data_IF_135435443585
#
_entry.id   IF_135435443585
#
_cell.length_a   1.000
_cell.length_b   1.000
_cell.length_c   1.000
_cell.angle_alpha   90.00
_cell.angle_beta   90.00
_cell.angle_gamma   90.00
#
_symmetry.space_group_name_H-M   'P 1'
#
loop_
_entity.id
_entity.type
_entity.pdbx_description
1 polymer ?
#
# COMPACT_ATOMS: atom_id res chain seq x y z
N UNK A 1 -12.81 33.54 27.26
CA UNK A 1 -13.74 33.23 27.44
C UNK A 1 -12.76 31.34 26.89
N UNK A 2 -13.08 30.73 28.47
CA UNK A 2 -12.32 29.57 28.27
C UNK A 2 -13.39 28.66 27.40
N UNK A 3 -12.88 27.91 26.67
CA UNK A 3 -13.55 26.27 26.00
C UNK A 3 -13.88 25.68 26.90
N UNK A 4 -15.20 25.20 27.17
CA UNK A 4 -15.62 24.20 28.12
C UNK A 4 -15.16 22.55 27.78
N UNK A 5 -14.58 21.82 28.42
CA UNK A 5 -14.09 20.41 28.13
C UNK A 5 -15.29 19.71 27.98
N UNK A 6 -15.26 18.96 27.08
CA UNK A 6 -16.11 17.97 26.36
C UNK A 6 -16.49 17.03 27.52
N UNK A 7 -17.94 16.76 28.16
CA UNK A 7 -18.45 16.05 28.46
C UNK A 7 -17.83 14.64 28.44
N UNK A 8 -17.40 14.07 29.45
CA UNK A 8 -17.28 12.41 29.32
C UNK A 8 -18.40 12.13 29.81
N UNK A 9 -19.25 10.85 29.14
CA UNK A 9 -20.36 10.51 29.96
C UNK A 9 -19.80 9.26 30.92
N UNK A 10 -19.68 8.58 31.45
CA UNK A 10 -19.10 8.01 32.50
C UNK A 10 -20.15 7.42 32.95
N UNK A 11 -20.85 6.07 31.97
CA UNK A 11 -21.71 4.94 32.06
C UNK A 11 -21.23 3.94 32.74
N UNK A 12 -21.18 3.41 33.96
CA UNK A 12 -21.05 1.90 34.89
C UNK A 12 -20.88 0.70 34.21
N UNK A 13 -19.80 0.65 33.71
CA UNK A 13 -19.68 -0.58 32.93
C UNK A 13 -19.51 -2.08 34.26
N UNK A 14 -20.99 -2.30 33.60
CA UNK A 14 -21.58 -3.98 34.50
C UNK A 14 -20.69 -5.13 33.51
N UNK A 15 -20.06 -5.59 34.10
CA UNK A 15 -19.32 -6.89 33.37
C UNK A 15 -20.44 -7.92 33.44
N UNK A 16 -20.84 -7.61 31.56
CA UNK A 16 -21.75 -8.84 31.15
C UNK A 16 -20.81 -10.65 31.04
N UNK A 17 -21.93 -11.28 31.26
CA UNK A 17 -20.78 -12.60 30.90
C UNK A 17 -20.05 -12.94 30.05
N UNK A 18 -20.25 -11.81 28.69
CA UNK A 18 -19.67 -11.81 27.71
C UNK A 18 -18.13 -11.32 27.61
N UNK A 19 -17.52 -10.84 28.72
CA UNK A 19 -16.34 -9.67 29.16
C UNK A 19 -16.49 -9.02 28.23
N UNK A 20 -17.00 -7.63 28.00
CA UNK A 20 -16.50 -6.22 27.76
C UNK A 20 -15.63 -5.64 28.36
N UNK A 21 -14.48 -5.31 27.85
CA UNK A 21 -13.27 -4.38 27.82
C UNK A 21 -13.42 -3.34 27.29
N UNK A 22 -12.55 -2.38 27.80
CA UNK A 22 -12.27 -0.96 27.48
C UNK A 22 -10.47 -0.21 27.37
N UNK A 23 -10.89 -0.27 26.02
CA UNK A 23 -9.27 0.20 25.56
C UNK A 23 -9.77 1.81 25.56
N UNK A 24 -8.66 2.59 26.54
CA UNK A 24 -8.73 4.24 26.54
C UNK A 24 -7.18 4.23 25.71
N UNK A 25 -7.85 5.13 24.74
CA UNK A 25 -6.51 6.02 23.67
C UNK A 25 -5.91 7.11 24.54
N UNK A 26 -4.48 6.99 24.25
CA UNK A 26 -3.98 8.52 24.53
C UNK A 26 -4.57 9.98 24.14
N UNK A 27 -5.33 9.97 23.46
CA UNK A 27 -6.31 10.78 23.21
C UNK A 27 -7.98 11.09 24.14
N UNK A 28 -8.13 9.89 25.19
CA UNK A 28 -8.85 9.42 25.96
C UNK A 28 -10.49 9.31 25.33
N UNK A 29 -10.18 8.67 24.27
CA UNK A 29 -11.62 8.06 23.84
C UNK A 29 -11.21 7.00 24.13
N UNK A 30 -12.63 6.06 24.40
CA UNK A 30 -12.96 4.95 24.73
C UNK A 30 -13.29 3.39 23.64
N UNK A 31 -12.50 2.66 23.68
CA UNK A 31 -13.13 1.65 23.03
C UNK A 31 -13.65 0.59 23.67
N UNK A 32 -14.90 0.35 23.63
CA UNK A 32 -15.34 -1.03 24.33
C UNK A 32 -15.50 -2.51 23.39
N UNK A 33 -14.63 -3.24 23.63
CA UNK A 33 -13.76 -4.52 22.61
C UNK A 33 -14.46 -5.96 23.66
N UNK A 34 -14.79 -6.96 22.98
CA UNK A 34 -14.86 -7.95 23.07
C UNK A 34 -13.84 -9.16 23.72
N UNK A 35 -13.68 -8.83 25.13
CA UNK A 35 -12.89 -9.75 25.77
C UNK A 35 -12.24 -11.22 25.31
N UNK A 36 -12.99 -11.90 24.47
CA UNK A 36 -12.87 -13.24 23.64
C UNK A 36 -12.16 -13.00 22.29
N UNK A 37 -12.22 -11.83 21.83
CA UNK A 37 -12.01 -11.81 20.69
C UNK A 37 -10.16 -10.98 20.45
N UNK A 38 -9.80 -10.38 21.33
CA UNK A 38 -8.37 -9.59 21.79
C UNK A 38 -7.69 -10.54 22.33
N UNK A 39 -7.73 -11.58 23.02
CA UNK A 39 -6.67 -12.78 23.50
C UNK A 39 -6.47 -13.88 22.90
N UNK A 40 -7.35 -13.65 21.70
CA UNK A 40 -6.66 -14.28 20.48
C UNK A 40 -6.27 -14.10 19.33
N UNK A 41 -6.33 -12.92 19.45
CA UNK A 41 -5.57 -12.07 18.15
C UNK A 41 -4.07 -11.29 18.68
N UNK A 42 -4.73 -11.70 19.95
CA UNK A 42 -2.62 -10.84 20.68
C UNK A 42 -2.33 -11.32 22.34
N UNK A 43 -1.24 -11.97 22.04
CA UNK A 43 -0.99 -12.72 23.06
C UNK A 43 -0.87 -12.01 24.75
N UNK A 44 -0.22 -10.73 24.33
CA UNK A 44 -0.26 -9.46 25.63
C UNK A 44 -1.29 -9.55 25.96
N UNK A 45 -2.35 -9.19 24.79
CA UNK A 45 -3.65 -8.72 26.01
C UNK A 45 -4.13 -9.93 26.40
N UNK A 46 -4.13 -11.40 26.93
CA UNK A 46 -4.14 -12.22 27.81
C UNK A 46 -3.76 -11.99 29.17
N UNK A 47 -2.27 -11.27 29.04
CA UNK A 47 -1.82 -11.10 30.74
C UNK A 47 -2.71 -9.81 31.00
N UNK A 48 -2.77 -8.87 30.02
CA UNK A 48 -3.31 -7.45 30.35
C UNK A 48 -4.55 -7.52 31.00
N UNK A 49 -5.34 -8.53 29.99
CA UNK A 49 -7.16 -8.37 30.80
C UNK A 49 -7.10 -8.99 32.28
N UNK A 50 -6.44 -10.07 32.52
CA UNK A 50 -6.66 -10.77 33.68
C UNK A 50 -6.46 -9.59 34.81
N UNK A 51 -5.45 -8.70 34.28
CA UNK A 51 -5.16 -7.56 35.47
C UNK A 51 -5.88 -6.42 35.26
N UNK A 52 -6.40 -6.14 34.27
CA UNK A 52 -7.18 -4.99 34.01
C UNK A 52 -8.52 -5.16 34.83
N UNK A 53 -9.08 -6.60 34.39
CA UNK A 53 -10.63 -7.31 34.65
C UNK A 53 -10.82 -7.24 36.46
N UNK A 54 -9.63 -7.40 37.12
CA UNK A 54 -9.81 -6.85 38.68
C UNK A 54 -9.73 -5.66 38.95
N UNK A 55 -9.50 -4.97 37.88
CA UNK A 55 -9.65 -3.34 38.52
C UNK A 55 -10.35 -2.47 38.13
N UNK A 56 -11.63 -3.11 37.41
CA UNK A 56 -12.42 -2.52 36.33
C UNK A 56 -12.34 -0.91 36.10
N UNK A 57 -11.03 -1.02 35.57
CA UNK A 57 -10.33 0.65 34.92
C UNK A 57 -10.68 0.33 33.50
N UNK A 58 -10.69 1.32 32.58
CA UNK A 58 -10.14 1.16 31.29
C UNK A 58 -8.81 1.05 31.22
N UNK A 59 -7.88 0.20 29.81
CA UNK A 59 -6.90 -0.05 29.85
C UNK A 59 -6.52 1.18 29.37
N UNK A 60 -5.55 2.18 29.94
CA UNK A 60 -4.66 2.98 29.37
C UNK A 60 -3.35 2.84 28.05
N UNK A 61 -4.08 3.10 26.98
CA UNK A 61 -3.14 3.03 25.69
C UNK A 61 -2.34 4.57 25.43
N UNK A 62 -1.30 4.13 24.91
CA UNK A 62 -0.44 5.61 24.39
C UNK A 62 -0.71 6.01 23.30
N UNK A 63 -1.64 4.85 22.16
CA UNK A 63 -1.72 5.10 21.24
C UNK A 63 -2.96 5.89 20.90
N UNK A 64 -3.09 7.12 20.01
CA UNK A 64 -4.13 7.78 19.50
C UNK A 64 -5.29 6.87 18.86
N UNK A 65 -6.23 7.33 19.31
CA UNK A 65 -7.70 6.95 19.23
C UNK A 65 -7.80 6.03 17.41
N UNK A 66 -7.27 6.99 16.35
CA UNK A 66 -7.40 6.69 15.23
C UNK A 66 -6.37 4.80 15.16
N UNK A 67 -5.29 5.21 15.45
CA UNK A 67 -4.11 3.96 15.34
C UNK A 67 -4.69 2.47 16.06
N UNK A 68 -5.50 3.20 17.57
CA UNK A 68 -6.17 1.51 18.14
C UNK A 68 -7.60 1.26 16.71
N UNK A 69 -8.48 2.75 16.56
CA UNK A 69 -9.50 1.93 15.30
C UNK A 69 -9.26 0.98 14.11
N UNK A 70 -7.98 1.62 13.79
CA UNK A 70 -7.07 0.96 12.59
C UNK A 70 -7.06 -0.93 12.91
N UNK A 71 -6.68 -0.71 14.42
CA UNK A 71 -6.16 -2.24 14.63
C UNK A 71 -7.24 -2.95 15.37
N UNK A 72 -8.59 -2.67 15.70
CA UNK A 72 -9.46 -3.30 16.11
C UNK A 72 -10.21 -3.82 14.64
N UNK A 73 -10.23 -2.95 13.70
CA UNK A 73 -11.02 -3.07 12.46
C UNK A 73 -10.15 -4.08 11.87
N UNK A 74 -8.66 -4.26 12.14
CA UNK A 74 -7.88 -5.05 11.55
C UNK A 74 -8.64 -6.97 12.23
N UNK A 75 -8.37 -6.88 13.85
CA UNK A 75 -9.27 -8.03 13.98
C UNK A 75 -10.64 -8.10 14.19
N UNK A 76 -11.52 -7.35 13.95
CA UNK A 76 -12.97 -7.17 13.70
C UNK A 76 -13.49 -7.22 12.46
N UNK A 77 -12.82 -8.03 11.90
CA UNK A 77 -13.51 -7.96 10.03
C UNK A 77 -14.50 -7.59 9.69
N UNK A 78 -14.96 -6.22 9.69
CA UNK A 78 -16.36 -5.59 9.07
C UNK A 78 -16.23 -5.51 7.75
N UNK A 79 -17.28 -5.40 7.09
CA UNK A 79 -17.41 -5.94 5.59
C UNK A 79 -16.54 -4.83 4.49
N UNK A 80 -16.13 -3.91 5.51
CA UNK A 80 -14.83 -2.96 4.96
C UNK A 80 -13.90 -2.64 5.28
N UNK A 81 -12.65 -2.64 4.61
CA UNK A 81 -11.51 -2.15 5.06
C UNK A 81 -11.30 -1.29 5.42
N UNK A 82 -10.78 -1.04 7.05
CA UNK A 82 -10.07 0.34 7.23
C UNK A 82 -10.02 1.68 6.15
N UNK A 83 -10.19 2.66 6.69
CA UNK A 83 -10.49 3.35 5.65
C UNK A 83 -9.00 3.61 5.12
N UNK A 84 -8.54 4.33 4.16
CA UNK A 84 -6.89 4.53 3.38
C UNK A 84 -6.64 5.41 4.74
N UNK A 85 -5.01 4.82 5.29
CA UNK A 85 -4.51 5.46 6.19
C UNK A 85 -3.47 6.42 5.47
N UNK A 86 -3.45 7.66 6.09
CA UNK A 86 -2.49 8.58 5.38
C UNK A 86 -0.98 7.74 6.10
N UNK A 87 0.05 8.41 5.38
CA UNK A 87 0.96 7.03 5.71
C UNK A 87 1.86 7.56 7.38
N UNK A 88 1.70 8.17 8.04
CA UNK A 88 1.65 8.60 8.84
C UNK A 88 1.37 7.84 10.52
N UNK A 89 -0.63 7.87 9.86
CA UNK A 89 -0.89 6.81 11.14
C UNK A 89 -0.21 5.01 10.34
N UNK A 90 -0.15 5.04 8.77
CA UNK A 90 0.79 3.48 8.52
C UNK A 90 1.93 3.22 9.47
N UNK A 91 2.83 4.68 9.58
CA UNK A 91 3.89 4.42 10.38
C UNK A 91 3.65 4.43 11.81
N UNK A 92 2.48 4.72 12.19
CA UNK A 92 2.36 4.61 13.87
C UNK A 92 1.42 3.33 14.03
N UNK A 93 0.96 3.03 13.48
CA UNK A 93 -0.09 1.56 13.23
C UNK A 93 1.47 0.73 13.68
N UNK A 94 2.70 0.64 12.22
CA UNK A 94 3.28 -0.67 12.32
C UNK A 94 4.17 -0.11 13.25
N UNK A 95 4.47 0.69 14.39
CA UNK A 95 5.32 0.57 15.51
C UNK A 95 4.07 0.08 16.63
N UNK A 96 2.47 0.43 16.33
CA UNK A 96 2.11 -0.56 17.73
C UNK A 96 1.89 -2.08 17.02
N UNK A 97 1.98 -2.33 16.12
CA UNK A 97 2.25 -4.15 15.98
C UNK A 97 3.84 -4.30 16.04
N UNK A 98 4.54 -4.02 16.10
CA UNK A 98 5.74 -4.05 16.58
C UNK A 98 5.72 -4.29 18.41
N UNK A 99 5.38 -3.11 18.92
CA UNK A 99 5.12 -3.31 20.77
C UNK A 99 4.16 -4.12 20.92
N UNK A 100 3.74 -4.65 20.14
CA UNK A 100 2.02 -5.50 20.40
C UNK A 100 2.52 -7.26 19.86
N UNK A 101 3.73 -7.12 18.75
CA UNK A 101 4.03 -8.43 18.66
C UNK A 101 2.77 -9.08 17.64
N UNK A 102 2.21 -8.38 16.98
CA UNK A 102 1.43 -8.80 16.05
C UNK A 102 1.85 -9.69 15.05
N UNK A 103 1.17 -10.92 14.41
CA UNK A 103 1.87 -11.17 13.70
C UNK A 103 2.14 -10.63 12.17
N UNK A 104 3.08 -11.00 11.92
CA UNK A 104 3.55 -10.52 10.33
C UNK A 104 2.79 -10.30 8.93
N UNK A 105 1.93 -11.28 8.68
CA UNK A 105 1.11 -11.87 7.37
C UNK A 105 -0.04 -10.15 7.99
N UNK A 106 -0.73 -10.02 8.79
CA UNK A 106 -1.52 -8.71 9.15
C UNK A 106 -0.78 -7.70 8.77
N UNK A 107 0.75 -6.88 8.91
CA UNK A 107 1.46 -5.94 8.79
C UNK A 107 1.82 -5.74 7.13
N UNK A 108 1.83 -7.03 6.73
CA UNK A 108 1.97 -7.22 5.10
C UNK A 108 1.39 -6.91 4.30
N UNK A 109 -0.05 -7.29 4.47
CA UNK A 109 -1.28 -7.12 3.76
C UNK A 109 -1.75 -5.64 4.23
N UNK A 110 -1.30 -5.19 5.00
CA UNK A 110 -1.68 -3.62 5.53
C UNK A 110 -0.83 -2.57 4.58
N UNK A 111 0.16 -2.46 4.15
CA UNK A 111 1.25 -1.98 3.97
C UNK A 111 1.26 -2.25 2.01
N UNK A 112 0.77 -3.25 1.71
CA UNK A 112 0.06 -3.61 0.50
C UNK A 112 -1.40 -3.18 0.32
N UNK A 113 -2.19 -3.10 1.01
CA UNK A 113 -3.33 -2.54 0.60
C UNK A 113 -3.43 -1.02 0.84
N UNK A 114 -2.63 -0.01 2.04
CA UNK A 114 -3.22 0.69 2.38
C UNK A 114 -2.14 1.87 1.75
N UNK A 115 -1.10 1.42 1.34
CA UNK A 115 0.00 2.43 1.13
C UNK A 115 0.53 2.10 -0.38
N UNK A 116 0.91 0.72 -0.49
CA UNK A 116 1.83 0.91 -2.06
C UNK A 116 1.03 0.76 -2.87
N UNK A 117 -0.48 0.69 -3.02
CA UNK A 117 -1.25 1.10 -4.11
C UNK A 117 -1.24 2.57 -4.59
N UNK A 118 -1.47 3.53 -3.52
CA UNK A 118 -1.39 5.27 -3.87
C UNK A 118 -0.27 5.31 -3.72
N UNK A 119 1.05 5.44 -2.78
CA UNK A 119 2.06 5.90 -2.46
C UNK A 119 3.01 4.72 -2.34
N UNK A 120 3.51 4.38 -3.28
CA UNK A 120 4.42 2.92 -3.09
C UNK A 120 6.12 3.68 -3.00
N UNK A 121 6.57 4.64 -3.55
CA UNK A 121 7.56 5.21 -2.74
C UNK A 121 7.76 5.22 -1.25
N UNK A 122 6.46 5.82 -0.76
CA UNK A 122 6.10 5.86 0.63
C UNK A 122 6.07 5.06 1.25
N UNK A 123 5.51 3.76 1.08
CA UNK A 123 5.42 2.23 1.12
C UNK A 123 6.69 1.81 1.45
N UNK A 124 7.44 1.75 0.05
CA UNK A 124 8.71 1.28 0.16
C UNK A 124 9.46 1.52 1.36
N UNK A 125 9.55 2.95 1.56
CA UNK A 125 10.39 3.28 2.65
C UNK A 125 10.05 3.21 4.29
N UNK A 126 8.66 3.18 4.26
CA UNK A 126 8.30 2.27 5.51
C UNK A 126 8.41 0.63 5.62
N UNK A 127 8.30 0.26 4.23
CA UNK A 127 8.39 -1.23 4.62
C UNK A 127 10.43 -1.97 4.92
N UNK A 128 10.72 -0.34 4.28
CA UNK A 128 12.59 -0.36 4.93
C UNK A 128 12.51 -0.27 6.19
N UNK A 129 12.12 0.67 6.64
CA UNK A 129 12.29 1.04 7.94
C UNK A 129 11.80 -0.28 9.24
N UNK A 130 11.01 -0.88 8.75
CA UNK A 130 10.31 -2.20 9.32
C UNK A 130 11.23 -3.88 9.01
N UNK A 131 11.96 -3.53 8.26
CA UNK A 131 12.20 -4.59 7.89
C UNK A 131 11.55 -5.91 7.36
N UNK A 132 10.49 -5.07 6.18
CA UNK A 132 9.34 -6.40 5.50
C UNK A 132 9.80 -6.51 4.16
N UNK A 133 10.81 -7.41 3.53
CA UNK A 133 11.64 -7.37 2.40
C UNK A 133 10.82 -7.84 1.17
N UNK A 134 9.49 -8.08 1.65
CA UNK A 134 8.53 -8.58 0.75
C UNK A 134 7.56 -7.41 0.48
N UNK A 135 7.07 -6.46 1.47
CA UNK A 135 6.45 -5.18 1.42
C UNK A 135 7.28 -4.60 0.18
N UNK A 136 8.86 -4.28 0.62
CA UNK A 136 9.88 -3.58 -0.36
C UNK A 136 9.72 -3.73 -1.58
N UNK A 137 9.60 -5.70 -1.90
CA UNK A 137 9.87 -5.89 -3.23
C UNK A 137 8.92 -5.27 -4.00
N UNK A 138 7.44 -5.58 -3.27
CA UNK A 138 6.06 -5.35 -3.99
C UNK A 138 6.12 -3.72 -3.99
N UNK A 139 6.25 -2.91 -3.45
CA UNK A 139 6.59 -1.41 -3.59
C UNK A 139 6.79 -0.85 -4.02
N UNK A 140 8.54 -1.38 -4.47
CA UNK A 140 9.51 -1.42 -5.49
C UNK A 140 9.07 -1.28 -6.52
N UNK A 141 8.34 -2.70 -6.88
CA UNK A 141 7.27 -2.89 -8.05
C UNK A 141 7.00 -2.03 -8.25
N UNK A 142 5.39 -1.88 -7.54
CA UNK A 142 4.63 -0.54 -7.81
C UNK A 142 5.05 1.00 -8.07
N UNK A 143 6.31 1.19 -7.71
CA UNK A 143 6.99 2.43 -8.02
C UNK A 143 7.65 2.65 -9.00
N UNK A 144 8.40 1.71 -9.78
CA UNK A 144 8.49 1.34 -11.49
C UNK A 144 7.10 1.54 -12.33
N UNK A 145 6.31 1.33 -12.23
CA UNK A 145 5.16 1.57 -12.69
C UNK A 145 4.14 2.69 -12.61
N UNK A 146 4.79 3.51 -11.40
CA UNK A 146 4.40 4.87 -11.89
C UNK A 146 5.48 5.39 -12.24
N UNK A 147 4.67 7.08 -13.29
CA UNK A 147 5.32 8.10 -13.36
C UNK A 147 6.35 8.90 -12.43
N UNK A 148 7.20 8.95 -12.21
CA UNK A 148 8.38 9.92 -11.62
C UNK A 148 8.29 11.28 -11.31
N UNK A 149 7.42 11.87 -11.82
CA UNK A 149 6.42 13.45 -11.18
C UNK A 149 5.99 13.81 -10.04
N UNK A 150 5.70 12.34 -8.99
CA UNK A 150 6.23 12.96 -7.35
C UNK A 150 7.20 13.66 -7.22
N UNK A 151 6.83 15.16 -6.97
CA UNK A 151 7.39 15.63 -5.83
C UNK A 151 8.25 15.08 -4.58
N UNK A 152 9.42 14.23 -4.84
CA UNK A 152 10.26 13.18 -4.04
C UNK A 152 10.70 13.77 -2.71
N UNK A 153 10.59 15.49 -2.56
CA UNK A 153 10.59 16.29 -1.62
C UNK A 153 9.89 16.47 -0.63
N UNK A 154 9.76 16.78 0.35
CA UNK A 154 8.61 16.48 1.81
C UNK A 154 8.02 15.78 2.17
N UNK A 155 8.35 14.45 1.61
CA UNK A 155 8.23 13.08 2.64
C UNK A 155 8.65 12.73 3.13
N UNK A 156 8.14 13.06 5.07
CA UNK A 156 8.83 12.73 5.97
C UNK A 156 9.46 10.79 5.79
N UNK A 157 8.62 10.18 5.48
CA UNK A 157 9.14 8.75 5.37
C UNK A 157 10.28 8.37 4.72
N UNK A 158 10.80 9.51 3.80
CA UNK A 158 12.17 9.14 3.01
C UNK A 158 13.55 9.33 3.92
N UNK A 159 13.40 9.92 5.12
CA UNK A 159 14.09 9.98 6.53
C UNK A 159 14.44 8.99 6.98
N UNK A 160 13.57 7.67 6.48
CA UNK A 160 13.88 6.25 6.93
C UNK A 160 14.95 5.65 6.13
N UNK A 161 15.30 5.77 5.30
CA UNK A 161 16.34 5.23 4.37
C UNK A 161 17.35 6.00 4.34
N UNK A 162 18.75 5.30 3.61
CA UNK A 162 20.00 6.56 3.29
C UNK A 162 19.44 6.94 2.15
N UNK A 163 20.49 8.27 1.99
CA UNK A 163 20.25 8.74 0.16
C UNK A 163 21.31 7.59 -0.68
N UNK A 164 21.79 7.13 -0.33
CA UNK A 164 22.51 5.87 -0.90
C UNK A 164 21.23 5.02 -1.68
N UNK A 165 20.50 4.51 -0.46
CA UNK A 165 19.30 3.48 -0.91
C UNK A 165 18.10 4.01 -1.72
N UNK A 166 18.05 4.97 -1.67
CA UNK A 166 17.40 6.09 -2.66
C UNK A 166 17.77 6.25 -3.85
N UNK A 167 18.61 6.62 -3.88
CA UNK A 167 19.89 6.92 -5.21
C UNK A 167 19.59 5.49 -6.27
N UNK A 168 19.50 4.64 -5.40
CA UNK A 168 20.15 3.01 -5.75
C UNK A 168 18.33 2.95 -6.64
N UNK A 169 17.44 2.97 -5.89
CA UNK A 169 15.99 2.73 -6.17
C UNK A 169 15.75 3.70 -7.67
N UNK A 170 16.51 4.71 -7.71
CA UNK A 170 15.81 5.86 -8.86
C UNK A 170 16.40 5.49 -10.06
N UNK A 171 17.76 5.18 -9.65
CA UNK A 171 18.65 4.37 -11.18
C UNK A 171 18.28 3.06 -11.66
N UNK A 172 17.29 2.31 -10.77
CA UNK A 172 17.06 0.61 -10.99
C UNK A 172 15.71 1.57 -11.54
N UNK A 173 14.96 2.47 -11.46
CA UNK A 173 14.25 2.94 -12.05
C UNK A 173 13.86 3.59 -13.18
N UNK A 174 14.91 4.11 -13.44
CA UNK A 174 15.33 4.96 -14.62
C UNK A 174 16.10 3.87 -15.58
N UNK A 175 16.75 2.76 -15.23
CA UNK A 175 17.23 1.66 -15.87
C UNK A 175 16.01 1.06 -16.72
N UNK A 176 14.98 0.49 -15.42
CA UNK A 176 14.17 -0.28 -16.10
C UNK A 176 12.92 0.25 -17.13
N UNK A 177 12.86 1.97 -17.38
CA UNK A 177 12.48 2.82 -18.17
C UNK A 177 13.17 3.07 -18.95
N UNK A 178 14.23 3.01 -19.06
CA UNK A 178 15.18 2.77 -19.93
C UNK A 178 14.69 1.37 -21.38
N UNK A 179 14.80 0.36 -20.28
CA UNK A 179 14.71 -1.03 -20.83
C UNK A 179 13.09 -0.90 -21.93
N UNK A 180 12.33 -1.03 -20.75
CA UNK A 180 10.86 -0.65 -21.52
C UNK A 180 10.63 -0.06 -22.44
N UNK A 181 11.33 1.18 -22.73
CA UNK A 181 11.09 2.35 -24.14
C UNK A 181 11.90 1.44 -25.10
N UNK A 182 13.33 0.71 -25.23
CA UNK A 182 13.34 -0.28 -25.70
C UNK A 182 12.63 -1.62 -26.20
N UNK A 183 12.33 -2.26 -25.41
CA UNK A 183 11.02 -3.15 -26.35
C UNK A 183 10.21 -2.28 -26.23
N UNK A 184 9.08 -1.68 -26.06
CA UNK A 184 8.24 -0.73 -26.82
C UNK A 184 8.68 0.16 -28.11
N UNK A 185 9.76 0.39 -28.66
CA UNK A 185 10.28 0.54 -29.63
C UNK A 185 10.22 -0.49 -30.86
N UNK A 186 10.49 -1.60 -30.11
CA UNK A 186 10.91 -3.12 -30.92
C UNK A 186 9.22 -3.32 -31.01
N UNK A 187 8.31 -3.52 -30.51
CA UNK A 187 6.73 -4.14 -30.89
C UNK A 187 6.11 -4.31 -32.59
N UNK A 188 5.69 -4.98 -33.19
CA UNK A 188 4.74 -4.71 -33.94
C UNK A 188 3.50 -4.06 -33.41
N UNK A 189 3.22 -2.63 -33.41
CA UNK A 189 2.16 -2.05 -33.01
C UNK A 189 0.97 -2.17 -34.56
N UNK A 190 0.17 -3.39 -34.03
CA UNK A 190 -0.46 -4.12 -35.53
C UNK A 190 -1.94 -4.48 -34.18
N UNK A 191 -2.38 -3.64 -33.83
CA UNK A 191 -3.43 -4.01 -33.60
C UNK A 191 -4.55 -3.05 -34.56
N UNK A 192 -5.51 -3.33 -35.39
CA UNK A 192 -6.21 -2.68 -36.90
C UNK A 192 -7.46 -1.99 -35.89
N UNK A 193 -7.75 -2.67 -34.86
CA UNK A 193 -9.38 -2.23 -34.17
C UNK A 193 -9.42 -1.10 -33.42
N UNK A 194 -8.14 -1.16 -33.29
CA UNK A 194 -8.07 0.37 -32.01
C UNK A 194 -6.92 1.37 -32.61
N UNK A 195 -6.79 1.52 -34.35
CA UNK A 195 -6.08 2.75 -34.82
C UNK A 195 -7.14 3.76 -35.02
N UNK A 196 -8.52 3.04 -35.08
CA UNK A 196 -9.83 4.19 -34.79
C UNK A 196 -10.51 4.00 -33.34
N UNK A 197 -10.50 5.03 -32.59
CA UNK A 197 -11.47 5.97 -32.56
C UNK A 197 -11.44 5.97 -30.56
N UNK A 198 -11.98 4.62 -30.24
CA UNK A 198 -12.29 4.56 -28.74
C UNK A 198 -11.53 4.73 -27.61
N UNK A 199 -10.49 3.27 -27.70
CA UNK A 199 -9.54 3.48 -27.00
C UNK A 199 -8.50 4.81 -26.75
N UNK A 200 -8.62 5.27 -27.92
CA UNK A 200 -7.70 6.49 -28.60
C UNK A 200 -8.98 7.84 -27.74
N UNK A 201 -9.88 7.35 -27.32
CA UNK A 201 -10.12 8.91 -27.09
C UNK A 201 -10.59 9.21 -25.31
N UNK A 202 -10.44 7.65 -25.18
CA UNK A 202 -11.01 7.90 -23.52
C UNK A 202 -9.56 7.65 -22.58
N UNK A 203 -8.66 6.83 -23.12
CA UNK A 203 -7.64 7.75 -22.12
C UNK A 203 -6.57 8.33 -23.20
N UNK A 204 -6.73 8.88 -24.26
CA UNK A 204 -5.79 9.62 -24.90
C UNK A 204 -6.35 10.86 -25.10
N UNK A 205 -7.67 11.18 -24.14
CA UNK A 205 -8.17 12.77 -24.14
C UNK A 205 -6.65 13.89 -23.96
N UNK A 206 -5.70 13.17 -23.03
CA UNK A 206 -4.63 13.96 -22.64
C UNK A 206 -3.35 13.90 -23.70
N UNK A 207 -3.57 13.15 -24.86
CA UNK A 207 -2.38 13.04 -25.89
C UNK A 207 -2.84 12.84 -27.57
N UNK A 208 -3.34 14.49 -27.79
CA UNK A 208 -4.00 14.24 -29.22
C UNK A 208 -3.11 14.17 -30.60
N UNK A 209 -1.64 13.48 -30.25
CA UNK A 209 -0.90 13.03 -31.61
C UNK A 209 -0.66 11.74 -31.66
N UNK A 210 -0.24 11.49 -32.95
CA UNK A 210 0.45 10.22 -33.16
C UNK A 210 0.97 9.13 -32.36
N UNK A 211 0.61 8.15 -31.98
CA UNK A 211 0.96 7.24 -31.01
C UNK A 211 2.37 6.56 -31.42
N UNK A 212 3.25 7.18 -32.76
CA UNK A 212 4.24 6.26 -32.62
C UNK A 212 5.52 7.82 -32.98
N UNK A 213 4.98 8.79 -32.29
CA UNK A 213 5.99 9.83 -32.37
C UNK A 213 6.97 9.18 -31.22
N UNK A 214 7.89 9.10 -30.80
CA UNK A 214 9.04 8.70 -30.01
C UNK A 214 9.22 9.20 -28.74
N UNK A 215 9.33 10.89 -29.33
CA UNK A 215 9.63 12.01 -28.19
C UNK A 215 8.84 12.17 -27.08
N UNK A 216 6.93 11.78 -26.88
CA UNK A 216 5.97 11.77 -26.26
C UNK A 216 6.00 10.77 -25.45
N UNK A 217 6.29 9.49 -26.37
CA UNK A 217 6.16 7.91 -25.29
C UNK A 217 7.47 7.93 -24.18
N UNK A 218 8.34 8.76 -24.08
CA UNK A 218 9.70 8.37 -23.22
C UNK A 218 9.23 8.35 -21.77
N UNK A 219 8.23 9.01 -21.13
CA UNK A 219 7.93 9.43 -19.99
C UNK A 219 7.77 7.40 -19.86
N UNK A 220 6.02 7.26 -20.25
CA UNK A 220 5.48 6.39 -19.38
C UNK A 220 5.33 4.99 -20.31
N UNK A 221 6.19 4.76 -21.06
CA UNK A 221 6.54 3.27 -21.76
C UNK A 221 6.32 2.47 -21.04
N UNK A 222 6.44 2.10 -19.91
CA UNK A 222 6.59 1.09 -18.87
C UNK A 222 5.14 1.02 -18.57
N UNK A 223 4.51 1.97 -18.28
CA UNK A 223 3.06 1.98 -17.80
C UNK A 223 1.60 1.81 -18.88
N UNK A 224 2.48 1.45 -19.97
CA UNK A 224 1.75 1.15 -21.58
C UNK A 224 1.76 -0.40 -22.01
N UNK A 225 3.32 -0.39 -21.62
CA UNK A 225 3.53 -2.18 -22.04
C UNK A 225 2.65 -2.69 -20.62
N UNK A 226 2.55 -2.10 -19.76
CA UNK A 226 1.80 -2.88 -18.25
C UNK A 226 -0.08 -3.35 -19.02
N UNK A 227 -0.11 -1.93 -19.24
CA UNK A 227 -1.40 -1.74 -20.02
C UNK A 227 -2.00 -2.76 -21.18
N UNK A 228 -0.94 -3.02 -22.21
CA UNK A 228 -0.83 -3.77 -23.28
C UNK A 228 -1.14 -5.20 -22.62
N UNK A 229 -0.26 -5.76 -21.55
CA UNK A 229 -0.11 -6.96 -21.02
C UNK A 229 -1.62 -7.24 -20.49
N UNK A 230 -2.00 -6.27 -19.66
CA UNK A 230 -3.82 -6.39 -19.08
C UNK A 230 -4.53 -6.46 -19.87
N UNK A 231 -4.53 -6.18 -21.21
CA UNK A 231 -5.40 -5.76 -22.30
C UNK A 231 -6.08 -6.88 -22.27
N UNK A 232 -7.52 -7.40 -22.10
CA UNK A 232 -8.49 -8.70 -22.49
C UNK A 232 -8.76 -8.34 -24.02
N UNK A 233 -8.74 -7.38 -24.50
CA UNK A 233 -9.63 -6.45 -25.56
C UNK A 233 -9.11 -6.85 -26.82
N UNK A 234 -8.76 -8.01 -27.57
CA UNK A 234 -9.33 -8.25 -29.24
C UNK A 234 -8.94 -9.48 -29.70
N UNK A 235 -9.58 -10.31 -29.37
CA UNK A 235 -9.78 -11.85 -29.50
C UNK A 235 -10.10 -12.37 -30.45
N UNK A 236 -10.12 -11.89 -30.98
CA UNK A 236 -10.20 -12.48 -32.50
C UNK A 236 -8.90 -12.25 -33.66
N UNK A 237 -8.53 -11.03 -33.65
CA UNK A 237 -6.61 -10.27 -33.97
C UNK A 237 -5.61 -10.90 -33.53
N UNK A 238 -5.94 -11.40 -32.35
CA UNK A 238 -4.42 -11.40 -31.65
C UNK A 238 -4.34 -13.09 -30.97
N UNK A 239 -4.83 -13.88 -32.35
CA UNK A 239 -4.73 -15.40 -32.39
C UNK A 239 -3.62 -15.70 -32.56
N UNK A 240 -3.25 -15.04 -33.87
CA UNK A 240 -1.60 -15.46 -34.59
C UNK A 240 -0.72 -15.07 -33.48
N UNK A 241 -0.71 -14.26 -32.51
CA UNK A 241 0.27 -13.50 -31.94
C UNK A 241 0.19 -13.74 -30.09
N UNK A 242 -0.33 -15.06 -29.52
CA UNK A 242 -0.52 -15.53 -28.47
C UNK A 242 0.67 -15.02 -28.17
N UNK A 243 2.00 -15.69 -29.16
CA UNK A 243 3.19 -15.83 -28.83
C UNK A 243 4.16 -14.32 -28.71
N UNK A 244 3.75 -13.48 -28.95
CA UNK A 244 3.87 -12.33 -29.05
C UNK A 244 3.87 -11.89 -27.75
N UNK A 245 1.95 -12.13 -27.31
CA UNK A 245 1.55 -11.12 -25.54
C UNK A 245 1.98 -12.26 -25.15
N UNK A 246 2.62 -13.43 -25.33
CA UNK A 246 3.24 -14.47 -24.15
C UNK A 246 5.05 -13.59 -23.90
N UNK A 247 5.52 -13.34 -24.74
CA UNK A 247 6.60 -12.79 -25.41
C UNK A 247 7.01 -11.30 -24.77
N UNK A 248 6.02 -10.35 -24.58
CA UNK A 248 5.59 -8.88 -24.15
C UNK A 248 5.80 -9.26 -22.44
N UNK A 249 4.80 -10.20 -22.03
CA UNK A 249 4.86 -10.73 -20.43
C UNK A 249 6.35 -10.88 -20.13
N UNK A 250 7.04 -11.86 -20.91
CA UNK A 250 8.22 -12.27 -20.29
C UNK A 250 8.92 -11.00 -20.01
N UNK A 251 8.82 -10.21 -21.54
CA UNK A 251 10.03 -9.11 -21.01
C UNK A 251 9.54 -7.85 -20.59
N UNK A 252 8.07 -7.63 -19.94
CA UNK A 252 8.13 -6.71 -18.69
C UNK A 252 8.44 -7.56 -17.43
N UNK A 253 7.88 -9.07 -17.55
CA UNK A 253 8.83 -9.45 -16.09
C UNK A 253 10.30 -9.56 -15.50
N UNK A 254 10.80 -10.12 -16.94
CA UNK A 254 12.33 -10.17 -16.81
C UNK A 254 12.62 -8.37 -16.53
N UNK A 255 11.89 -7.45 -17.02
CA UNK A 255 12.50 -6.03 -16.70
C UNK A 255 12.22 -5.93 -14.98
N UNK A 256 11.17 -6.01 -14.47
CA UNK A 256 10.73 -6.30 -13.45
C UNK A 256 11.51 -6.86 -12.04
N UNK A 257 11.87 -8.39 -12.56
CA UNK A 257 12.95 -9.19 -11.80
C UNK A 257 14.57 -8.54 -11.93
N UNK A 258 14.95 -8.20 -12.89
CA UNK A 258 15.99 -7.53 -13.13
C UNK A 258 16.06 -6.24 -12.25
N UNK A 259 14.90 -5.23 -11.96
CA UNK A 259 14.91 -4.07 -10.90
C UNK A 259 14.78 -4.72 -10.01
N UNK A 260 13.98 -5.71 -9.60
CA UNK A 260 13.56 -6.12 -8.17
C UNK A 260 15.53 -6.62 -7.74
N UNK A 261 16.08 -7.34 -8.50
CA UNK A 261 17.33 -7.96 -8.15
C UNK A 261 18.69 -7.05 -7.38
N UNK A 262 18.54 -6.16 -8.54
CA UNK A 262 18.94 -4.69 -8.28
C UNK A 262 19.14 -4.08 -6.62
N UNK A 263 17.56 -4.07 -6.14
CA UNK A 263 16.92 -3.24 -4.83
C UNK A 263 17.36 -4.32 -3.74
N UNK A 264 17.40 -5.15 -4.18
CA UNK A 264 17.24 -6.61 -2.75
C UNK A 264 18.46 -6.51 -1.79
#
# INVERSE_FOLDING_TARGET
MDPSPPATNTQNTVITPHGVFVLRSGDGIDFTVDATILPRALELFRHLLVVSGTLKKPLEMEESAKTIDTMLRLFYPADSPPPLLDVQQAVDFMRMMEKFFIKSYLTDQFIDICLARCHPLRAWAVAVRFGRADNQKSSAKLYFMMNLEENVSGFPELGYISAERLASLQEVHVFARAKARHVFARMPWTCPVHAYGLWHSQRMGLIYENPFDNSKYSEDALGILIATVNCHGCFDHFRQTVNDRHQVREWVYQILQDAITLVS
#
